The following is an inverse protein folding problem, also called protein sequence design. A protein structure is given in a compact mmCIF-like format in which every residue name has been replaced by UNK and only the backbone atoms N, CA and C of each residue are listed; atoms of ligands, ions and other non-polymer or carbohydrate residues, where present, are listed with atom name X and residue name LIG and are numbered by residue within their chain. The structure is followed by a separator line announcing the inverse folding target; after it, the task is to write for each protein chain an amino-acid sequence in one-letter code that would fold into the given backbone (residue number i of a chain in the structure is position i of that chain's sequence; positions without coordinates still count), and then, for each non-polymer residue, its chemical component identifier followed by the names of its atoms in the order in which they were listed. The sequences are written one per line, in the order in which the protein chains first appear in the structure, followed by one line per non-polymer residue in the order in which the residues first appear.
data_IF_740380414841
#
_entry.id   IF_740380414841
#
_cell.length_a   1.000
_cell.length_b   1.000
_cell.length_c   1.000
_cell.angle_alpha   90.00
_cell.angle_beta   90.00
_cell.angle_gamma   90.00
#
_symmetry.space_group_name_H-M   'P 1'
#
loop_
_entity.id
_entity.type
_entity.pdbx_description
1 polymer ?
#
# COMPACT_ATOMS: atom_id res chain seq x y z
N UNK A 1 -11.50 5.09 0.06
CA UNK A 1 -10.60 4.35 -0.85
C UNK A 1 -9.96 5.25 -1.45
N UNK A 2 -8.43 5.10 -1.94
CA UNK A 2 -7.64 5.87 -3.33
C UNK A 2 -7.40 4.33 -4.26
N UNK A 3 -7.40 5.34 -5.18
CA UNK A 3 -7.08 4.69 -7.02
C UNK A 3 -6.07 5.46 -7.42
N UNK A 4 -5.21 4.82 -7.56
CA UNK A 4 -4.08 5.61 -9.02
C UNK A 4 -4.69 5.26 -10.28
N UNK A 5 -4.75 5.80 -11.07
CA UNK A 5 -5.25 5.31 -12.75
C UNK A 5 -6.77 5.60 -12.72
N UNK A 6 -7.16 6.59 -12.65
CA UNK A 6 -8.95 6.63 -12.76
C UNK A 6 -9.27 6.59 -14.16
N UNK A 7 -8.05 6.51 -15.75
CA UNK A 7 -8.86 6.35 -16.32
C UNK A 7 -10.07 6.81 -17.07
N UNK A 8 -10.99 5.61 -17.17
CA UNK A 8 -12.34 5.85 -17.34
C UNK A 8 -13.24 6.00 -16.75
N UNK A 9 -12.98 5.83 -15.54
CA UNK A 9 -13.80 6.08 -14.29
C UNK A 9 -14.68 4.99 -13.96
N UNK A 10 -14.83 4.16 -14.32
CA UNK A 10 -15.42 3.05 -14.36
C UNK A 10 -15.18 2.27 -13.06
N UNK A 11 -13.72 2.22 -12.67
CA UNK A 11 -13.30 1.54 -11.15
C UNK A 11 -13.93 2.02 -9.77
N UNK A 12 -13.93 3.57 -10.22
CA UNK A 12 -14.67 4.83 -9.08
C UNK A 12 -16.29 4.25 -8.63
N UNK A 13 -16.87 3.91 -9.86
CA UNK A 13 -18.34 3.66 -9.59
C UNK A 13 -18.54 2.54 -8.85
N UNK A 14 -17.33 1.02 -9.57
CA UNK A 14 -16.93 0.17 -8.69
C UNK A 14 -16.92 -0.32 -7.17
N UNK A 15 -16.18 0.75 -7.05
CA UNK A 15 -15.67 0.76 -5.38
C UNK A 15 -16.79 1.26 -4.41
N UNK A 16 -17.83 2.63 -4.87
CA UNK A 16 -19.09 2.97 -4.36
C UNK A 16 -19.66 2.03 -4.41
N UNK A 17 -19.83 0.99 -5.14
CA UNK A 17 -20.94 -0.20 -5.12
C UNK A 17 -20.44 -0.86 -4.28
N UNK A 18 -19.16 -1.43 -4.46
CA UNK A 18 -18.87 -2.40 -3.49
C UNK A 18 -18.39 -2.37 -1.89
N UNK A 19 -18.23 -0.88 -1.67
CA UNK A 19 -17.94 -0.34 -0.42
C UNK A 19 -19.55 0.20 0.01
N UNK A 20 -20.21 0.03 -0.29
CA UNK A 20 -21.52 0.54 -0.27
C UNK A 20 -21.47 2.60 0.34
N UNK A 21 -22.64 3.09 1.19
CA UNK A 21 -22.78 3.90 1.25
C UNK A 21 -21.91 4.56 2.48
N UNK A 22 -21.09 5.43 2.00
CA UNK A 22 -20.03 6.01 2.98
C UNK A 22 -18.85 5.97 2.56
N UNK A 23 -18.95 5.31 1.09
CA UNK A 23 -17.56 5.11 1.05
C UNK A 23 -17.25 6.82 0.26
N UNK A 24 -15.80 7.01 0.55
CA UNK A 24 -15.16 8.05 -0.11
C UNK A 24 -14.23 7.89 -0.80
N UNK A 25 -14.35 7.81 -2.29
CA UNK A 25 -13.41 7.76 -3.50
C UNK A 25 -12.67 8.40 -3.58
N UNK A 26 -11.37 8.39 -3.47
CA UNK A 26 -9.96 9.86 -3.77
C UNK A 26 -9.36 9.24 -5.40
N UNK A 27 -9.46 9.39 -6.20
CA UNK A 27 -8.89 9.01 -7.39
C UNK A 27 -7.62 9.89 -8.05
N UNK A 28 -6.70 9.42 -8.07
CA UNK A 28 -5.27 10.11 -8.76
C UNK A 28 -4.85 9.77 -10.17
N UNK A 29 -4.85 10.66 -10.64
CA UNK A 29 -4.17 10.53 -12.69
C UNK A 29 -3.39 12.07 -13.13
N UNK A 30 -2.71 11.69 -13.86
CA UNK A 30 -1.99 12.39 -14.63
C UNK A 30 -2.75 13.37 -15.40
N UNK A 31 -3.98 13.12 -15.67
CA UNK A 31 -4.87 13.42 -17.07
C UNK A 31 -5.74 14.13 -16.31
N UNK A 32 -6.03 16.03 -16.36
CA UNK A 32 -6.70 16.79 -15.99
C UNK A 32 -8.33 16.38 -16.20
N UNK A 33 -8.51 15.65 -17.53
CA UNK A 33 -9.60 15.13 -17.85
C UNK A 33 -10.57 14.55 -17.03
N UNK A 34 -10.00 13.65 -16.07
CA UNK A 34 -10.69 12.52 -14.98
C UNK A 34 -11.00 13.50 -14.13
N UNK A 35 -10.82 14.93 -14.04
CA UNK A 35 -11.70 15.53 -12.91
C UNK A 35 -13.26 15.51 -13.22
N UNK A 36 -13.84 15.26 -14.70
CA UNK A 36 -14.83 15.26 -14.69
C UNK A 36 -15.70 14.07 -14.13
N UNK A 37 -15.02 13.30 -13.94
CA UNK A 37 -15.75 11.98 -12.85
C UNK A 37 -15.75 12.74 -10.83
N UNK A 38 -15.67 13.49 -10.74
CA UNK A 38 -15.96 13.72 -9.47
C UNK A 38 -17.16 14.29 -9.24
N UNK A 39 -17.74 13.32 -8.01
CA UNK A 39 -18.84 13.74 -7.02
C UNK A 39 -19.07 13.79 -5.65
N UNK A 40 -19.86 13.94 -4.60
CA UNK A 40 -20.08 13.87 -3.78
C UNK A 40 -19.58 13.33 -2.66
N UNK A 41 -19.15 11.94 -3.44
CA UNK A 41 -18.63 11.10 -2.65
C UNK A 41 -16.78 10.61 -3.26
N UNK A 42 -16.84 11.51 -4.73
CA UNK A 42 -15.71 10.94 -5.30
C UNK A 42 -14.68 12.23 -5.69
N UNK A 43 -13.42 12.30 -5.00
CA UNK A 43 -12.50 13.81 -5.27
C UNK A 43 -11.32 13.09 -6.20
N UNK A 44 -10.61 13.79 -7.24
CA UNK A 44 -10.45 13.49 -7.96
C UNK A 44 -8.57 14.54 -7.62
N UNK A 45 -7.51 14.09 -7.56
CA UNK A 45 -5.99 14.97 -7.34
C UNK A 45 -4.99 14.35 -9.28
N UNK A 46 -5.05 15.27 -9.72
CA UNK A 46 -4.27 15.87 -10.91
C UNK A 46 -2.89 15.59 -10.12
N UNK A 47 -2.12 14.60 -10.54
CA UNK A 47 -0.99 14.77 -10.53
C UNK A 47 0.29 13.43 -11.04
N UNK A 48 1.60 13.41 -10.51
CA UNK A 48 2.32 12.38 -11.62
C UNK A 48 2.19 11.60 -9.95
N UNK A 49 2.18 9.98 -9.97
CA UNK A 49 2.60 8.98 -8.90
C UNK A 49 4.09 9.08 -8.46
N UNK A 50 5.00 9.60 -9.56
CA UNK A 50 6.14 9.46 -9.71
C UNK A 50 7.03 10.43 -8.68
N UNK A 51 6.19 11.29 -8.08
CA UNK A 51 6.70 12.73 -7.75
C UNK A 51 6.10 12.64 -6.41
N UNK A 52 7.09 12.60 -5.06
CA UNK A 52 6.91 12.90 -3.95
C UNK A 52 6.24 14.11 -3.03
N UNK A 53 6.40 15.10 -3.85
CA UNK A 53 6.09 16.32 -3.43
C UNK A 53 4.51 16.43 -3.92
N UNK A 54 4.51 15.26 -5.09
CA UNK A 54 2.47 15.53 -5.24
C UNK A 54 2.12 14.46 -3.42
N UNK A 55 2.58 13.40 -3.75
CA UNK A 55 2.18 12.75 -2.38
C UNK A 55 2.29 13.53 -1.32
N UNK A 56 3.44 14.57 -0.86
CA UNK A 56 3.22 15.12 0.40
C UNK A 56 2.09 16.32 0.37
N UNK A 57 1.97 16.55 -0.74
CA UNK A 57 0.55 17.21 -1.43
C UNK A 57 -0.79 16.71 -0.90
N UNK A 58 -0.91 15.48 -1.06
CA UNK A 58 -2.08 14.89 -1.30
C UNK A 58 -2.33 14.24 0.45
N UNK A 59 -1.50 14.10 0.51
CA UNK A 59 -1.59 13.56 2.32
C UNK A 59 -1.80 15.07 3.20
N UNK A 60 -1.42 15.37 2.85
CA UNK A 60 -2.21 16.86 3.61
C UNK A 60 -3.61 17.22 3.34
N UNK A 61 -4.35 16.89 2.52
CA UNK A 61 -5.54 17.09 2.16
C UNK A 61 -6.60 15.56 2.32
N UNK A 62 -6.11 14.88 2.07
CA UNK A 62 -6.71 13.41 2.48
C UNK A 62 -5.99 12.35 3.52
N UNK A 63 -7.37 12.33 4.65
CA UNK A 63 -7.04 11.40 5.63
C UNK A 63 -6.13 10.35 5.53
N UNK A 64 -6.27 9.53 6.34
CA UNK A 64 -5.59 8.29 6.21
C UNK A 64 -6.47 7.37 5.95
N UNK A 65 -6.46 6.32 4.80
CA UNK A 65 -7.61 5.93 4.08
C UNK A 65 -7.14 4.34 4.54
N UNK A 66 -8.59 3.72 3.89
CA UNK A 66 -8.71 1.89 4.61
C UNK A 66 -8.10 1.07 3.23
N UNK A 67 -8.47 1.62 1.95
CA UNK A 67 -7.90 0.80 0.85
C UNK A 67 -6.97 1.62 0.18
N UNK A 68 -5.74 1.19 -0.70
CA UNK A 68 -4.88 2.12 -1.29
C UNK A 68 -4.79 0.76 -2.30
N UNK A 69 -5.10 1.36 -4.03
CA UNK A 69 -4.78 0.46 -5.00
C UNK A 69 -4.09 1.84 -6.62
N UNK A 70 -3.25 0.85 -6.42
CA UNK A 70 -1.87 1.41 -7.45
C UNK A 70 -2.11 0.48 -9.04
N UNK A 71 -3.23 1.22 -9.77
CA UNK A 71 -3.49 1.20 -11.20
C UNK A 71 -3.12 2.19 -12.47
N UNK A 72 -1.56 2.56 -11.92
CA UNK A 72 -1.67 3.75 -12.65
C UNK A 72 -0.33 3.80 -13.83
N UNK A 73 0.88 3.95 -13.35
CA UNK A 73 1.78 4.51 -14.46
C UNK A 73 2.28 3.12 -15.18
N UNK A 74 2.29 2.09 -14.01
CA UNK A 74 2.99 0.51 -14.24
C UNK A 74 4.77 0.41 -14.67
N UNK A 75 5.04 1.60 -13.84
CA UNK A 75 6.45 1.99 -14.25
C UNK A 75 7.21 1.37 -12.50
N UNK A 76 8.19 0.80 -12.89
CA UNK A 76 8.70 0.33 -11.71
C UNK A 76 8.83 1.22 -10.52
N UNK A 77 9.48 2.11 -10.68
CA UNK A 77 10.05 3.56 -10.14
C UNK A 77 8.72 4.09 -9.77
N UNK A 78 7.85 4.37 -10.19
CA UNK A 78 6.95 5.08 -10.08
C UNK A 78 5.93 4.32 -8.92
N UNK A 79 5.80 3.04 -9.17
CA UNK A 79 5.37 2.01 -8.00
C UNK A 79 5.79 2.16 -6.35
N UNK A 80 7.49 2.26 -6.86
CA UNK A 80 8.58 2.04 -5.26
C UNK A 80 8.17 3.60 -4.62
N UNK A 81 8.11 4.43 -5.24
CA UNK A 81 7.86 5.99 -4.97
C UNK A 81 5.92 5.65 -4.09
N UNK A 82 5.16 5.23 -4.96
CA UNK A 82 3.55 5.43 -4.34
C UNK A 82 3.91 4.21 -2.99
N UNK A 83 4.33 3.42 -3.16
CA UNK A 83 4.04 2.11 -1.98
C UNK A 83 5.08 2.82 -0.88
N UNK A 84 6.08 3.94 -1.03
CA UNK A 84 6.98 4.05 -0.15
C UNK A 84 6.55 5.35 1.14
N UNK A 85 5.43 6.20 -0.10
CA UNK A 85 4.90 7.52 0.29
C UNK A 85 3.00 7.22 0.85
N UNK A 86 2.82 6.03 -0.17
CA UNK A 86 1.43 5.86 0.41
C UNK A 86 1.21 4.56 1.44
N UNK A 87 2.44 3.40 1.44
CA UNK A 87 1.73 2.26 2.94
C UNK A 87 1.68 3.01 4.19
N UNK A 88 2.51 3.99 4.74
CA UNK A 88 2.23 4.63 6.13
C UNK A 88 1.21 5.80 5.99
N UNK A 89 0.65 5.97 5.05
CA UNK A 89 -1.13 6.45 4.71
C UNK A 89 -2.19 5.84 4.95
N UNK A 90 -1.58 4.69 4.95
CA UNK A 90 -3.18 3.24 4.98
C UNK A 90 -3.57 3.24 6.94
N UNK A 91 -4.25 3.03 7.16
CA UNK A 91 -4.59 2.42 8.52
C UNK A 91 -4.19 1.53 9.28
N UNK A 92 -4.51 0.92 9.76
CA UNK A 92 -4.33 -0.33 10.97
C UNK A 92 -5.00 -1.19 10.28
N UNK A 93 -4.78 -2.19 9.72
CA UNK A 93 -6.31 -3.26 9.03
C UNK A 93 -6.04 -2.87 7.35
N UNK A 94 -5.98 -2.12 7.43
CA UNK A 94 -6.21 -1.72 5.73
C UNK A 94 -5.22 -2.18 4.85
N UNK A 95 -5.01 -1.67 3.42
CA UNK A 95 -4.78 -2.94 2.60
C UNK A 95 -4.42 -1.54 1.57
N UNK A 96 -2.94 -2.09 0.98
CA UNK A 96 -2.02 -1.55 -0.72
C UNK A 96 -2.25 -2.79 -1.41
N UNK A 97 -2.98 -2.12 -2.51
CA UNK A 97 -2.51 -3.41 -3.61
C UNK A 97 -1.60 -2.12 -4.97
N UNK A 98 -0.89 -3.00 -5.28
CA UNK A 98 -0.36 -3.07 -7.19
C UNK A 98 -0.33 -4.04 -7.89
N UNK A 99 -1.58 -3.24 -9.36
CA UNK A 99 -1.62 -4.11 -10.51
C UNK A 99 -0.62 -4.03 -11.56
N UNK A 100 -0.69 -5.03 -12.39
CA UNK A 100 -0.20 -4.43 -14.00
C UNK A 100 1.39 -4.86 -13.49
N UNK A 101 1.82 -5.45 -12.44
CA UNK A 101 3.27 -5.82 -12.40
C UNK A 101 4.34 -6.86 -13.10
N UNK A 102 4.41 -5.91 -14.42
CA UNK A 102 4.76 -6.74 -15.77
C UNK A 102 6.58 -6.93 -15.49
N UNK A 103 6.94 -7.78 -16.20
CA UNK A 103 7.80 -8.39 -16.74
C UNK A 103 9.32 -8.66 -16.38
N UNK A 104 10.37 -9.25 -16.82
CA UNK A 104 11.23 -10.29 -15.89
C UNK A 104 12.33 -8.95 -15.73
N UNK A 105 12.75 -9.51 -14.41
CA UNK A 105 13.48 -8.65 -13.44
C UNK A 105 13.19 -7.68 -12.84
N UNK A 106 11.34 -7.12 -12.76
CA UNK A 106 10.76 -6.26 -12.21
C UNK A 106 11.24 -5.49 -11.05
N UNK A 107 11.83 -4.61 -11.49
CA UNK A 107 12.63 -3.34 -10.02
C UNK A 107 11.94 -3.03 -8.69
N UNK A 108 9.98 -3.10 -9.14
CA UNK A 108 9.22 -3.13 -8.10
C UNK A 108 9.17 -4.63 -7.35
N UNK A 109 9.50 -6.14 -8.00
CA UNK A 109 9.20 -7.13 -7.53
C UNK A 109 10.59 -7.17 -6.86
N UNK A 110 11.23 -7.11 -6.97
CA UNK A 110 12.82 -6.91 -6.45
C UNK A 110 12.60 -6.56 -5.08
N UNK A 111 12.01 -4.99 -5.04
CA UNK A 111 11.21 -4.15 -3.60
C UNK A 111 10.66 -4.79 -2.81
N UNK A 112 9.83 -5.21 -3.31
CA UNK A 112 9.03 -6.07 -2.33
C UNK A 112 9.32 -7.97 -1.63
N UNK A 113 10.36 -8.20 -2.60
CA UNK A 113 11.26 -9.38 -2.07
C UNK A 113 11.68 -8.70 -0.75
N UNK A 114 12.49 -7.75 -0.92
CA UNK A 114 13.14 -6.50 -0.03
C UNK A 114 12.00 -6.40 1.37
N UNK A 115 10.96 -6.62 1.18
CA UNK A 115 9.81 -6.08 2.24
C UNK A 115 9.89 -7.40 2.73
N UNK A 116 9.39 -9.06 1.90
CA UNK A 116 9.69 -10.49 2.44
C UNK A 116 10.86 -10.68 3.42
N UNK A 117 12.17 -10.17 3.21
CA UNK A 117 13.24 -10.58 3.98
C UNK A 117 12.85 -10.10 4.91
N UNK A 118 12.65 -8.67 4.82
CA UNK A 118 11.70 -7.73 6.18
C UNK A 118 11.07 -8.34 6.92
N UNK A 119 10.15 -9.15 6.82
CA UNK A 119 8.81 -9.36 7.69
C UNK A 119 9.35 -10.75 7.95
N UNK A 120 10.30 -11.44 7.71
CA UNK A 120 11.53 -12.86 7.82
C UNK A 120 12.16 -12.39 9.01
N UNK A 121 12.86 -11.23 8.61
CA UNK A 121 14.30 -11.25 9.23
C UNK A 121 13.74 -11.17 11.27
N UNK A 122 14.99 -11.88 11.59
CA UNK A 122 14.81 -11.99 13.12
C UNK A 122 16.22 -10.94 13.93
N UNK A 123 15.59 -10.38 14.58
CA UNK A 123 16.83 -10.00 15.47
C UNK A 123 16.96 -10.43 17.03
N UNK A 124 17.94 -11.29 16.95
CA UNK A 124 18.29 -11.86 18.48
C UNK A 124 18.92 -11.11 19.45
N UNK A 125 18.26 -10.89 20.41
CA UNK A 125 18.88 -10.63 21.86
C UNK A 125 19.61 -12.09 22.65
N UNK A 126 20.24 -12.24 22.64
CA UNK A 126 20.76 -13.17 23.86
C UNK A 126 21.06 -13.05 25.09
N UNK A 127 20.36 -12.94 25.92
CA UNK A 127 20.74 -13.76 27.08
C UNK A 127 20.10 -14.54 27.72
N UNK A 128 20.54 -15.83 27.85
CA UNK A 128 20.22 -17.08 28.65
C UNK A 128 19.58 -17.73 27.48
N UNK A 129 18.92 -19.07 27.79
CA UNK A 129 17.86 -20.08 26.88
C UNK A 129 16.81 -18.97 26.89
N UNK A 130 16.59 -18.43 26.91
CA UNK A 130 15.32 -17.15 26.01
C UNK A 130 15.20 -16.64 24.79
N UNK A 131 15.14 -16.56 23.42
CA UNK A 131 15.32 -15.33 22.48
C UNK A 131 14.02 -14.60 22.62
N UNK A 132 14.87 -13.60 22.62
CA UNK A 132 13.62 -12.03 22.71
C UNK A 132 13.21 -11.85 21.13
N UNK A 133 12.51 -12.06 20.05
CA UNK A 133 12.53 -11.40 18.94
C UNK A 133 12.00 -9.86 19.26
N UNK A 134 12.91 -9.05 19.01
CA UNK A 134 12.32 -7.64 18.27
C UNK A 134 11.93 -7.50 17.31
N UNK A 135 10.82 -7.21 16.89
CA UNK A 135 9.88 -7.01 15.83
C UNK A 135 10.52 -5.80 14.60
N UNK A 136 11.03 -6.09 13.48
CA UNK A 136 11.35 -5.07 12.42
C UNK A 136 10.06 -3.85 12.59
N UNK A 137 10.40 -2.56 11.89
CA UNK A 137 9.65 -1.98 11.60
C UNK A 137 8.34 -2.69 10.57
N UNK A 138 8.93 -3.64 9.69
CA UNK A 138 7.90 -4.27 8.57
C UNK A 138 6.81 -4.99 9.47
N UNK A 139 7.68 -6.31 10.72
CA UNK A 139 6.72 -7.06 11.11
C UNK A 139 5.85 -6.26 11.96
N UNK A 140 6.17 -5.19 12.32
CA UNK A 140 5.39 -4.38 13.48
C UNK A 140 3.94 -3.84 12.42
N UNK A 141 4.13 -3.47 11.46
CA UNK A 141 3.14 -3.18 11.35
C UNK A 141 2.74 -3.63 9.25
N UNK A 142 3.37 -4.36 8.90
CA UNK A 142 2.96 -5.20 7.95
C UNK A 142 2.59 -6.63 8.68
N UNK A 143 1.00 -6.78 8.23
CA UNK A 143 0.85 -8.19 8.56
C UNK A 143 0.91 -9.44 7.98
N UNK A 144 0.76 -9.10 6.34
CA UNK A 144 1.04 -10.32 5.14
C UNK A 144 0.95 -9.46 3.92
N UNK A 145 2.29 -10.07 3.23
CA UNK A 145 2.44 -9.77 1.39
C UNK A 145 2.13 -10.72 0.90
N UNK A 146 0.79 -10.96 0.01
CA UNK A 146 0.36 -11.66 -0.78
C UNK A 146 1.00 -11.35 -2.81
N UNK A 147 1.56 -12.60 -3.14
CA UNK A 147 2.19 -12.15 -4.49
C UNK A 147 1.18 -13.10 -5.60
N UNK A 148 0.28 -12.22 -6.68
CA UNK A 148 -0.52 -13.33 -7.40
C UNK A 148 0.24 -12.66 -8.50
N UNK A 149 0.03 -13.07 -9.88
CA UNK A 149 0.00 -13.19 -11.34
C UNK A 149 -0.31 -11.69 -11.62
N UNK A 150 0.88 -10.79 -11.58
CA UNK A 150 0.80 -9.25 -12.14
C UNK A 150 0.00 -8.47 -10.92
N UNK A 151 0.29 -8.91 -9.58
CA UNK A 151 -0.30 -8.47 -8.34
C UNK A 151 0.16 -8.65 -7.14
N UNK A 152 0.30 -7.54 -6.48
CA UNK A 152 0.90 -7.76 -5.11
C UNK A 152 -0.18 -7.00 -4.00
N UNK A 153 -0.31 -7.73 -2.86
CA UNK A 153 -1.03 -7.13 -2.18
C UNK A 153 -0.38 -6.85 -0.95
N UNK A 154 -0.82 -6.04 0.28
CA UNK A 154 -0.13 -5.82 1.25
C UNK A 154 -1.06 -5.54 2.16
N UNK A 155 -1.49 -6.53 3.32
CA UNK A 155 -2.39 -6.31 4.18
C UNK A 155 -1.40 -5.42 5.15
N UNK A 156 -1.59 -4.23 5.76
CA UNK A 156 -1.63 -3.47 7.24
C UNK A 156 -2.09 -4.54 8.43
N UNK A 157 -0.75 -4.63 9.74
CA UNK A 157 -1.52 -5.19 10.89
C UNK A 157 -2.65 -4.20 11.40
N UNK A 158 -3.81 -4.85 12.45
CA UNK A 158 -5.01 -3.74 12.63
C UNK A 158 -4.74 -3.58 13.86
N UNK A 159 -3.56 -4.32 15.01
CA UNK A 159 -3.02 -3.85 16.19
C UNK A 159 -1.43 -4.34 15.31
N UNK A 160 -0.36 -3.19 15.93
CA UNK A 160 1.37 -3.35 16.00
C UNK A 160 1.41 -4.53 16.91
N UNK A 161 1.97 -5.09 16.19
CA UNK A 161 2.60 -6.21 16.91
C UNK A 161 4.27 -6.07 17.66
N UNK A 162 3.81 -6.06 19.12
CA UNK A 162 4.61 -5.21 20.06
C UNK A 162 6.08 -6.01 20.30
N UNK A 163 5.48 -7.45 20.38
CA UNK A 163 6.71 -8.64 20.79
C UNK A 163 5.93 -9.95 19.70
N UNK A 164 7.16 -10.57 19.57
CA UNK A 164 6.79 -11.97 18.68
C UNK A 164 7.19 -13.02 19.98
N UNK A 165 6.76 -13.60 20.70
CA UNK A 165 7.54 -14.31 21.33
C UNK A 165 7.32 -15.95 21.29
N UNK A 166 8.64 -16.56 20.25
CA UNK A 166 8.65 -17.77 19.86
C UNK A 166 9.44 -18.90 20.93
N UNK A 167 8.44 -19.58 21.37
CA UNK A 167 9.40 -20.45 21.72
C UNK A 167 9.67 -21.38 20.80
N UNK A 168 10.92 -21.56 20.52
CA UNK A 168 11.50 -22.73 20.13
C UNK A 168 12.04 -23.70 21.14
N UNK A 169 11.64 -25.00 20.83
CA UNK A 169 11.86 -26.22 21.58
C UNK A 169 12.79 -26.89 21.15
N UNK A 170 14.03 -26.57 21.62
CA UNK A 170 15.39 -27.27 20.98
C UNK A 170 14.70 -29.14 21.70
#
# INVERSE_FOLDING_TARGET
VVEVGVAGGVSLDMWKSYFGGGCKVYGVDIHKECKKFEDDATKIFVGDQGNRDFWKAFKAKVPAVDVFIDDGSHKPEDQIVTIEEMLPHIKPGGVYLCEDIHGVYNPFTAYICGFIDKLNGMKFRLPGHYFEVVPSAMQKYVYAIHSYPFVTVIEKAGIPLNTISTQIKG
#
